data_IF_570091370530
#
_entry.id   IF_570091370530
#
_cell.length_a   1.000
_cell.length_b   1.000
_cell.length_c   1.000
_cell.angle_alpha   90.00
_cell.angle_beta   90.00
_cell.angle_gamma   90.00
#
_symmetry.space_group_name_H-M   'P 1'
#
loop_
_entity.id
_entity.type
_entity.pdbx_description
1 polymer ?
#
# COMPACT_ATOMS: atom_id res chain seq x y z
N UNK A 1 3.82 3.73 9.61
CA UNK A 1 4.35 4.62 8.32
C UNK A 1 2.84 4.91 7.28
N UNK A 2 2.09 5.79 7.34
CA UNK A 2 1.48 6.16 6.74
C UNK A 2 1.11 6.55 5.15
N UNK A 3 0.06 6.55 4.68
CA UNK A 3 0.07 6.27 3.15
C UNK A 3 -1.76 8.16 3.38
N UNK A 4 -1.28 9.00 2.76
CA UNK A 4 -2.08 10.19 3.12
C UNK A 4 -2.89 10.04 1.78
N UNK A 5 -4.43 10.40 1.98
CA UNK A 5 -5.21 10.53 1.11
C UNK A 5 -6.34 11.51 1.35
N UNK A 6 -6.46 12.38 -0.03
CA UNK A 6 -6.99 13.66 0.08
C UNK A 6 -8.24 13.79 -1.45
N UNK A 7 -8.93 14.82 -1.43
CA UNK A 7 -9.24 15.30 -2.67
C UNK A 7 -10.12 14.47 -3.04
N UNK A 8 -10.98 13.59 -2.04
CA UNK A 8 -11.65 12.39 -2.22
C UNK A 8 -13.25 13.20 -2.77
N UNK A 9 -13.50 12.72 -3.92
CA UNK A 9 -14.54 13.23 -4.78
C UNK A 9 -15.19 12.39 -5.84
N UNK A 10 -16.58 12.19 -6.05
CA UNK A 10 -17.63 11.97 -7.07
C UNK A 10 -16.49 12.31 -8.76
N UNK A 11 -16.91 10.75 -9.66
CA UNK A 11 -16.05 11.30 -10.60
C UNK A 11 -17.58 11.97 -11.58
N UNK A 12 -17.90 12.94 -12.36
CA UNK A 12 -19.17 13.50 -12.99
C UNK A 12 -19.28 12.88 -14.48
N UNK A 13 -17.82 12.09 -15.04
CA UNK A 13 -18.17 11.36 -16.10
C UNK A 13 -18.41 9.82 -16.02
N UNK A 14 -18.00 9.12 -15.40
CA UNK A 14 -18.21 7.90 -14.99
C UNK A 14 -19.06 7.52 -13.88
N UNK A 15 -19.99 6.79 -14.05
CA UNK A 15 -20.93 6.14 -13.22
C UNK A 15 -20.03 5.47 -11.65
N UNK A 16 -20.50 5.84 -10.69
CA UNK A 16 -19.58 5.32 -9.80
C UNK A 16 -18.24 5.51 -9.76
N UNK A 17 -17.86 6.69 -10.29
CA UNK A 17 -16.30 7.21 -10.21
C UNK A 17 -15.62 7.98 -9.18
N UNK A 18 -14.56 7.72 -8.44
CA UNK A 18 -14.04 8.59 -7.72
C UNK A 18 -12.97 8.97 -7.59
N UNK A 19 -12.47 9.77 -7.20
CA UNK A 19 -11.38 10.59 -7.73
C UNK A 19 -10.65 10.58 -6.35
N UNK A 20 -9.73 10.68 -5.83
CA UNK A 20 -8.73 11.28 -5.07
C UNK A 20 -7.06 11.55 -4.93
N UNK A 21 -6.38 12.02 -4.23
CA UNK A 21 -5.29 12.08 -4.39
C UNK A 21 -4.43 11.82 -3.17
N UNK A 22 -3.30 10.81 -3.58
CA UNK A 22 -2.51 9.36 -2.65
C UNK A 22 -1.23 9.62 -2.81
N UNK A 23 -0.74 10.08 -1.56
CA UNK A 23 1.00 10.37 -1.48
C UNK A 23 1.32 9.39 -0.14
N UNK A 24 2.74 8.77 -0.25
CA UNK A 24 3.51 8.15 0.70
C UNK A 24 4.95 8.45 0.54
N UNK A 25 5.83 8.30 1.47
CA UNK A 25 7.11 7.85 1.09
C UNK A 25 7.72 6.69 -0.07
N UNK A 26 8.03 6.86 -0.72
CA UNK A 26 8.28 6.10 -2.00
C UNK A 26 9.44 5.35 -1.35
N UNK A 27 10.40 5.71 -0.85
CA UNK A 27 11.42 4.86 -0.77
C UNK A 27 11.28 3.52 1.33
N UNK A 28 10.48 4.10 1.51
CA UNK A 28 10.15 4.07 2.64
C UNK A 28 8.62 2.79 2.94
N UNK A 29 7.29 3.73 2.61
CA UNK A 29 6.50 2.61 2.15
C UNK A 29 6.27 2.48 0.98
N UNK A 30 6.52 2.56 0.36
CA UNK A 30 6.52 2.31 -1.33
C UNK A 30 7.73 1.43 -1.62
N UNK A 31 8.62 1.50 -0.82
CA UNK A 31 10.18 0.02 -0.81
C UNK A 31 10.41 -0.63 0.21
N UNK A 32 11.28 -0.36 1.35
CA UNK A 32 12.26 -1.04 2.09
C UNK A 32 11.11 -0.98 3.68
N UNK A 33 10.37 -0.24 3.55
CA UNK A 33 9.22 -0.72 5.56
C UNK A 33 8.08 -1.46 4.50
N UNK A 34 7.57 -1.77 3.56
CA UNK A 34 6.77 -2.65 2.76
C UNK A 34 7.71 -3.92 2.75
N UNK A 35 8.87 -3.99 2.09
CA UNK A 35 9.60 -5.37 2.04
C UNK A 35 9.57 -5.89 3.81
N UNK A 36 9.94 -5.05 4.94
CA UNK A 36 10.06 -5.48 5.94
C UNK A 36 8.39 -6.15 6.49
N UNK A 37 7.63 -5.00 6.19
CA UNK A 37 6.13 -5.77 6.60
C UNK A 37 5.46 -7.13 6.04
N UNK A 38 6.18 -7.13 4.96
CA UNK A 38 5.40 -8.39 4.15
C UNK A 38 6.05 -9.70 5.12
N UNK A 39 7.85 -9.17 5.25
CA UNK A 39 8.57 -10.70 6.11
C UNK A 39 7.91 -10.74 7.84
N UNK A 40 7.22 -9.42 8.55
CA UNK A 40 6.75 -10.07 9.79
C UNK A 40 5.52 -10.34 9.15
N UNK A 41 4.33 -10.34 8.08
CA UNK A 41 3.59 -11.42 7.54
C UNK A 41 3.88 -12.71 7.56
N UNK A 42 4.69 -12.79 6.93
CA UNK A 42 5.24 -14.16 6.75
C UNK A 42 5.46 -15.11 7.51
N UNK A 43 6.78 -14.56 8.70
CA UNK A 43 6.82 -14.87 10.00
C UNK A 43 5.61 -15.25 10.92
N UNK A 44 4.74 -14.41 10.93
CA UNK A 44 3.16 -14.65 11.44
C UNK A 44 2.33 -15.45 10.64
N UNK A 45 2.32 -15.70 9.87
CA UNK A 45 1.78 -16.96 9.17
C UNK A 45 2.84 -18.01 8.76
N UNK A 46 3.89 -18.46 9.73
CA UNK A 46 5.03 -19.45 9.61
C UNK A 46 4.99 -19.94 8.08
N UNK A 47 5.07 -19.03 7.22
CA UNK A 47 5.56 -19.08 6.12
C UNK A 47 6.94 -18.30 5.75
N UNK A 48 8.01 -19.51 5.25
CA UNK A 48 9.61 -19.43 5.28
C UNK A 48 9.37 -19.70 3.65
N UNK A 49 10.76 -18.93 2.95
CA UNK A 49 11.02 -19.08 1.79
C UNK A 49 11.59 -20.13 1.77
N UNK A 50 11.16 -21.05 0.75
CA UNK A 50 11.89 -22.43 0.20
C UNK A 50 13.20 -22.20 0.22
N UNK A 51 14.30 -22.88 0.52
CA UNK A 51 15.38 -23.08 0.32
C UNK A 51 15.61 -23.44 -1.13
N UNK A 52 15.72 -22.62 -2.32
CA UNK A 52 16.70 -23.63 -3.60
C UNK A 52 17.41 -24.22 -3.43
#
# INVERSE_FOLDING_TARGET
DEVFVGRIRTDPTVPHGLNMWVVSDNLRKGAALNAVQIAEVLAQKGLRARKL
#
